data_IF_936204306207
#
_entry.id   IF_936204306207
#
_cell.length_a   1.000
_cell.length_b   1.000
_cell.length_c   1.000
_cell.angle_alpha   90.00
_cell.angle_beta   90.00
_cell.angle_gamma   90.00
#
_symmetry.space_group_name_H-M   'P 1'
#
loop_
_entity.id
_entity.type
_entity.pdbx_description
1 polymer ?
#
# COMPACT_ATOMS: atom_id res chain seq x y z
N UNK A 1 -1.68 -2.36 16.49
CA UNK A 1 -0.71 -2.98 17.28
C UNK A 1 -0.32 -4.17 16.34
N UNK A 2 1.12 -3.70 15.68
CA UNK A 2 2.29 -4.25 14.78
C UNK A 2 2.86 -5.32 15.23
N UNK A 3 3.06 -6.58 15.05
CA UNK A 3 3.90 -7.70 15.15
C UNK A 3 4.78 -7.24 15.29
N UNK A 4 5.84 -6.53 16.26
CA UNK A 4 7.26 -6.23 16.32
C UNK A 4 7.67 -7.76 16.74
N UNK A 5 7.93 -9.06 16.24
CA UNK A 5 8.52 -10.45 16.40
C UNK A 5 10.58 -9.96 16.19
N UNK A 6 10.67 -10.09 17.45
CA UNK A 6 12.25 -9.74 18.24
C UNK A 6 13.40 -9.12 16.72
N UNK A 7 14.04 -8.15 17.46
CA UNK A 7 15.34 -7.49 17.31
C UNK A 7 14.77 -6.89 15.58
N UNK A 8 14.48 -5.44 15.57
CA UNK A 8 14.65 -4.68 14.60
C UNK A 8 15.08 -5.32 12.64
N UNK A 9 13.87 -5.56 12.91
CA UNK A 9 13.78 -6.07 11.64
C UNK A 9 13.80 -4.82 10.31
N UNK A 10 15.42 -5.23 9.58
CA UNK A 10 15.05 -4.51 7.85
C UNK A 10 15.14 -5.12 7.11
N UNK A 11 13.90 -5.08 6.67
CA UNK A 11 13.56 -6.28 5.72
C UNK A 11 12.21 -5.73 4.56
N UNK A 12 11.16 -4.67 4.87
CA UNK A 12 10.87 -3.71 3.50
C UNK A 12 10.94 -3.64 2.81
N UNK A 13 12.36 -2.51 3.29
CA UNK A 13 13.20 -1.65 2.43
C UNK A 13 14.47 -2.63 1.42
N UNK A 14 15.04 -3.95 2.19
CA UNK A 14 15.93 -4.38 0.70
C UNK A 14 14.90 -5.18 0.02
N UNK A 15 13.53 -5.90 0.51
CA UNK A 15 12.68 -6.39 -0.23
C UNK A 15 12.56 -5.70 -1.93
N UNK A 16 12.28 -4.06 -1.27
CA UNK A 16 12.09 -3.38 -2.60
C UNK A 16 13.43 -2.89 -3.18
N UNK A 17 14.30 -2.87 -2.60
CA UNK A 17 15.96 -2.00 -2.96
C UNK A 17 16.38 -2.92 -3.86
N UNK A 18 15.82 -4.19 -3.94
CA UNK A 18 16.37 -5.57 -4.48
C UNK A 18 17.34 -5.92 -4.32
N UNK A 19 18.73 -6.29 -5.30
CA UNK A 19 19.38 -7.48 -4.69
C UNK A 19 21.23 -7.05 -4.46
N UNK A 20 20.93 -5.25 -5.01
CA UNK A 20 22.09 -4.65 -4.76
C UNK A 20 22.97 -5.00 -3.65
N UNK A 21 24.31 -4.99 -3.21
CA UNK A 21 24.69 -5.47 -2.14
C UNK A 21 24.73 -4.05 -1.05
N UNK A 22 24.29 -2.57 -1.42
CA UNK A 22 23.87 -1.72 -0.43
C UNK A 22 22.81 -1.86 0.06
N UNK A 23 21.71 -2.60 -0.30
CA UNK A 23 20.40 -2.56 0.06
C UNK A 23 20.42 -4.15 1.03
N UNK A 24 21.66 -4.20 1.82
CA UNK A 24 21.51 -5.54 2.79
C UNK A 24 22.39 -4.67 3.88
N UNK A 25 22.61 -3.84 3.68
CA UNK A 25 23.43 -2.48 4.94
C UNK A 25 22.17 -2.44 5.50
N UNK A 26 21.95 -3.02 6.95
CA UNK A 26 20.78 -2.22 7.81
C UNK A 26 20.89 -0.65 8.10
N UNK A 27 20.38 0.38 7.96
CA UNK A 27 19.73 1.35 8.12
C UNK A 27 20.59 2.50 6.87
N UNK A 28 21.10 2.09 6.02
CA UNK A 28 21.23 2.45 4.91
C UNK A 28 20.55 3.73 4.42
N UNK A 29 20.85 4.73 4.20
CA UNK A 29 20.05 5.81 3.13
C UNK A 29 19.83 5.25 1.85
N UNK A 30 20.72 5.35 1.28
CA UNK A 30 20.55 4.39 -0.42
C UNK A 30 20.01 3.78 -0.38
N UNK A 31 19.46 2.65 0.15
CA UNK A 31 18.70 1.56 0.47
C UNK A 31 17.34 1.93 0.49
N UNK A 32 17.00 3.35 1.19
CA UNK A 32 15.59 3.69 1.73
C UNK A 32 15.31 4.56 0.08
N UNK A 33 16.38 5.08 -0.46
CA UNK A 33 16.11 5.55 -1.59
C UNK A 33 15.57 5.15 -2.49
N UNK A 34 16.43 4.10 -3.14
CA UNK A 34 16.70 2.74 -4.06
C UNK A 34 15.04 2.57 -3.94
N UNK A 35 14.64 1.96 -2.65
CA UNK A 35 13.66 1.20 -2.35
C UNK A 35 12.37 2.31 -2.44
N UNK A 36 12.02 3.19 -2.20
CA UNK A 36 11.19 4.18 -2.61
C UNK A 36 11.22 4.41 -4.36
N UNK A 37 11.91 4.83 -4.93
CA UNK A 37 12.22 5.15 -6.48
C UNK A 37 12.00 4.11 -7.03
N UNK A 38 12.01 2.87 -6.44
CA UNK A 38 11.47 1.50 -7.00
C UNK A 38 9.71 1.28 -7.13
N UNK A 39 9.28 1.59 -5.95
CA UNK A 39 7.57 1.87 -5.38
C UNK A 39 7.29 2.79 -6.64
N UNK A 40 7.75 3.86 -7.19
CA UNK A 40 7.19 4.82 -7.79
C UNK A 40 7.38 4.31 -9.43
N UNK A 41 8.85 3.17 -9.71
CA UNK A 41 8.46 3.23 -11.22
C UNK A 41 8.22 1.86 -11.84
N UNK A 42 8.56 0.70 -10.76
CA UNK A 42 8.53 -0.47 -11.17
C UNK A 42 7.39 -1.21 -10.67
N UNK A 43 7.04 -0.70 -9.52
CA UNK A 43 5.98 -1.51 -9.30
C UNK A 43 4.15 -0.69 -9.72
N UNK A 44 3.16 -1.27 -10.03
CA UNK A 44 1.96 -0.78 -11.12
C UNK A 44 1.34 -0.42 -8.88
N UNK A 45 1.22 -0.80 -8.21
CA UNK A 45 0.36 -0.54 -7.23
C UNK A 45 1.30 -1.71 -5.72
N UNK A 46 1.26 -0.56 -4.51
CA UNK A 46 1.67 -1.15 -3.40
C UNK A 46 0.60 -1.26 -2.32
N UNK A 47 0.08 -2.22 -1.75
CA UNK A 47 -0.92 -2.53 -0.91
C UNK A 47 -0.42 -2.32 0.56
N UNK A 48 -1.36 -2.03 1.80
CA UNK A 48 -1.05 -1.39 3.08
C UNK A 48 -2.43 -2.89 3.56
N UNK A 49 -1.37 -3.92 4.40
CA UNK A 49 -2.10 -4.99 5.47
C UNK A 49 -3.02 -4.42 6.07
N UNK A 50 -3.39 -3.00 6.84
CA UNK A 50 -4.48 -2.75 7.44
C UNK A 50 -5.47 -2.05 6.54
N UNK A 51 -4.91 -1.84 5.51
CA UNK A 51 -6.16 -1.39 4.29
C UNK A 51 -6.20 -2.39 3.25
N UNK A 52 -6.33 -3.46 3.72
CA UNK A 52 -6.04 -4.53 2.46
C UNK A 52 -7.40 -4.84 1.46
N UNK A 53 -8.71 -4.48 2.41
CA UNK A 53 -9.87 -4.58 1.25
C UNK A 53 -9.73 -3.42 0.30
N UNK A 54 -9.30 -2.02 0.59
CA UNK A 54 -9.28 -1.09 -0.44
C UNK A 54 -7.87 -1.34 -1.56
N UNK A 55 -7.23 -2.18 -1.14
CA UNK A 55 -6.12 -2.88 -2.07
C UNK A 55 -6.62 -3.61 -3.26
N UNK A 56 -7.28 -4.63 -2.65
CA UNK A 56 -8.52 -5.43 -3.39
C UNK A 56 -9.62 -4.99 -4.77
N UNK A 57 -9.85 -3.85 -4.14
CA UNK A 57 -10.59 -3.18 -4.66
C UNK A 57 -10.17 -2.52 -5.74
N UNK A 58 -9.02 -1.69 -5.62
CA UNK A 58 -8.39 -0.70 -7.09
C UNK A 58 -7.38 -1.93 -7.69
N UNK A 59 -7.18 -2.81 -6.99
CA UNK A 59 -6.80 -4.13 -8.21
C UNK A 59 -7.70 -4.32 -9.21
N UNK A 60 -9.03 -4.65 -8.85
CA UNK A 60 -10.35 -5.11 -9.56
C UNK A 60 -10.57 -4.11 -10.39
N UNK A 61 -10.44 -3.19 -10.40
CA UNK A 61 -10.43 -1.77 -11.02
C UNK A 61 -8.89 -1.68 -12.45
N UNK A 62 -7.28 -1.93 -11.28
CA UNK A 62 -6.62 -1.40 -12.54
C UNK A 62 -6.41 -2.67 -13.01
N UNK A 63 -6.66 -3.92 -13.17
CA UNK A 63 -6.18 -5.31 -13.40
C UNK A 63 -7.45 -6.14 -13.28
N UNK A 64 -8.38 -5.99 -13.94
CA UNK A 64 -10.02 -6.79 -14.62
C UNK A 64 -9.72 -7.88 -14.39
N UNK A 65 -9.02 -8.24 -15.80
CA UNK A 65 -8.71 -9.16 -16.23
C UNK A 65 -8.31 -10.60 -15.32
N UNK A 66 -7.66 -9.99 -14.48
CA UNK A 66 -7.06 -10.98 -12.67
C UNK A 66 -8.11 -11.19 -12.56
N UNK A 67 -8.70 -9.69 -11.13
CA UNK A 67 -9.42 -9.46 -10.29
C UNK A 67 -10.81 -9.21 -10.55
N UNK A 68 -11.02 -9.17 -11.48
CA UNK A 68 -12.89 -9.25 -11.21
C UNK A 68 -13.65 -9.84 -10.34
N UNK A 69 -14.39 -9.51 -9.90
CA UNK A 69 -15.27 -9.95 -8.75
C UNK A 69 -14.16 -10.45 -7.52
N UNK A 70 -13.40 -10.40 -7.42
CA UNK A 70 -12.24 -10.21 -6.41
C UNK A 70 -13.02 -9.55 -4.80
N UNK A 71 -13.53 -8.19 -5.00
CA UNK A 71 -14.31 -7.29 -3.49
C UNK A 71 -15.48 -8.18 -3.68
N UNK A 72 -16.40 -8.48 -4.23
CA UNK A 72 -17.07 -9.26 -3.93
C UNK A 72 -17.20 -10.44 -3.23
N UNK A 73 -15.77 -11.58 -3.55
CA UNK A 73 -15.49 -12.68 -2.86
C UNK A 73 -14.68 -11.86 -1.59
N UNK A 74 -14.13 -11.52 -1.45
CA UNK A 74 -13.56 -10.96 0.31
C UNK A 74 -14.97 -10.42 0.53
N UNK A 75 -16.10 -10.06 0.34
CA UNK A 75 -16.97 -9.33 1.26
C UNK A 75 -17.98 -10.60 1.66
N UNK A 76 -18.02 -11.84 0.70
CA UNK A 76 -18.99 -12.88 0.91
C UNK A 76 -18.40 -14.17 2.07
N UNK A 77 -17.04 -14.13 2.13
CA UNK A 77 -15.73 -14.88 3.13
C UNK A 77 -15.78 -14.29 3.81
N UNK A 78 -14.91 -15.05 5.22
CA UNK A 78 -14.26 -14.69 6.10
C UNK A 78 -13.46 -13.84 6.12
N UNK A 79 -13.32 -13.07 5.10
CA UNK A 79 -12.38 -12.26 4.93
C UNK A 79 -10.88 -13.12 4.52
N UNK A 80 -9.73 -11.96 4.41
CA UNK A 80 -8.42 -12.18 3.97
C UNK A 80 -7.81 -12.83 5.37
N UNK A 81 -8.00 -12.76 6.03
CA UNK A 81 -7.60 -12.78 7.30
C UNK A 81 -7.37 -14.54 8.05
N UNK A 82 -7.06 -15.41 7.26
CA UNK A 82 -6.42 -16.88 7.53
C UNK A 82 -5.92 -17.05 8.74
N UNK A 83 -4.81 -16.38 8.35
CA UNK A 83 -3.64 -16.70 9.16
C UNK A 83 -3.33 -15.59 10.41
N UNK A 84 -4.30 -16.10 11.04
CA UNK A 84 -4.30 -14.85 12.28
C UNK A 84 -3.21 -15.43 13.65
N UNK A 85 -2.09 -15.04 14.32
CA UNK A 85 -0.86 -14.78 15.37
C UNK A 85 -1.94 -15.25 16.61
N UNK A 86 -1.87 -16.16 17.26
CA UNK A 86 -3.08 -16.95 18.57
C UNK A 86 -2.68 -15.94 19.15
N UNK A 87 -1.48 -15.15 19.90
CA UNK A 87 -0.77 -14.55 20.96
C UNK A 87 0.02 -13.60 20.52
N UNK A 88 -0.33 -12.77 21.05
CA UNK A 88 -0.03 -11.31 20.77
C UNK A 88 0.07 -10.41 21.84
N UNK A 89 1.07 -10.38 22.52
CA UNK A 89 0.76 -9.77 24.17
C UNK A 89 1.62 -7.64 23.68
N UNK A 90 0.63 -7.24 24.23
CA UNK A 90 0.95 -6.09 24.20
C UNK A 90 2.57 -5.55 24.07
N UNK A 91 3.36 -4.51 23.38
CA UNK A 91 4.21 -3.81 23.81
C UNK A 91 4.46 -3.14 24.77
N UNK A 92 5.40 -2.93 26.15
CA UNK A 92 5.63 -1.56 26.99
C UNK A 92 6.14 -0.36 25.78
N UNK A 93 5.46 0.81 26.56
CA UNK A 93 6.07 1.87 25.84
C UNK A 93 6.88 2.07 25.96
N UNK A 94 8.41 2.00 26.98
CA UNK A 94 9.50 1.95 27.40
C UNK A 94 10.25 1.05 26.03
N UNK A 95 9.86 0.04 25.71
CA UNK A 95 10.40 -1.18 24.31
C UNK A 95 10.21 -0.13 23.21
N UNK A 96 8.62 0.31 22.94
CA UNK A 96 8.52 1.13 22.01
C UNK A 96 9.71 2.13 21.51
N UNK A 97 9.80 3.37 22.94
CA UNK A 97 10.59 4.41 22.56
C UNK A 97 12.29 3.59 21.99
N UNK A 98 12.73 2.71 22.88
CA UNK A 98 13.85 1.96 22.61
C UNK A 98 14.19 1.87 21.00
N UNK A 99 12.90 1.22 20.48
CA UNK A 99 13.08 1.21 19.06
C UNK A 99 12.88 2.33 18.13
N UNK A 100 12.08 3.34 18.77
CA UNK A 100 11.64 4.62 17.73
C UNK A 100 13.11 5.04 17.82
N UNK A 101 14.39 5.20 18.99
CA UNK A 101 15.21 5.81 18.70
C UNK A 101 16.27 5.31 17.79
N UNK A 102 16.59 4.07 17.32
CA UNK A 102 17.01 2.86 16.58
C UNK A 102 17.18 3.85 14.74
N UNK A 103 18.24 3.74 14.13
CA UNK A 103 18.24 4.75 13.18
C UNK A 103 17.42 3.55 12.08
N UNK A 104 17.72 2.01 12.29
CA UNK A 104 17.37 0.88 11.20
C UNK A 104 15.46 1.07 11.48
N UNK A 105 15.23 0.67 12.31
CA UNK A 105 13.87 1.42 12.56
C UNK A 105 13.31 2.55 11.84
N UNK A 106 13.80 4.00 12.09
CA UNK A 106 13.66 4.92 11.58
C UNK A 106 13.54 4.84 9.81
N UNK A 107 14.55 3.94 9.41
CA UNK A 107 14.67 3.80 7.77
C UNK A 107 13.34 3.11 7.26
N UNK A 108 12.66 1.64 7.93
CA UNK A 108 11.88 1.40 8.11
C UNK A 108 10.83 2.27 7.92
N UNK A 109 10.37 3.23 9.16
CA UNK A 109 8.87 4.01 9.36
C UNK A 109 8.78 5.14 8.07
N UNK A 110 10.18 5.43 8.03
CA UNK A 110 10.56 6.21 6.56
C UNK A 110 10.33 5.86 5.36
N UNK A 111 10.25 4.66 5.00
CA UNK A 111 9.55 3.51 3.83
C UNK A 111 8.45 3.29 3.70
N UNK A 112 7.92 3.14 5.36
CA UNK A 112 6.53 2.71 5.05
C UNK A 112 5.56 4.03 5.14
N UNK A 113 5.84 5.02 5.73
CA UNK A 113 5.26 6.08 5.42
C UNK A 113 4.78 6.66 4.28
N UNK A 114 5.77 6.35 3.67
CA UNK A 114 6.06 6.65 2.13
C UNK A 114 5.15 5.70 1.06
N UNK A 115 5.07 4.68 1.32
CA UNK A 115 4.22 4.00 0.73
C UNK A 115 2.70 3.95 1.06
N UNK A 116 2.78 4.30 2.23
CA UNK A 116 1.09 4.42 2.92
C UNK A 116 0.87 5.92 2.34
N UNK A 117 1.43 7.16 2.30
CA UNK A 117 1.25 7.96 1.45
C UNK A 117 0.72 7.66 -0.08
N UNK A 118 1.77 6.94 -0.87
CA UNK A 118 1.10 7.05 -2.39
C UNK A 118 0.55 6.18 -2.52
N UNK A 119 -0.19 4.86 -1.70
CA UNK A 119 -1.24 4.49 -1.91
C UNK A 119 -2.77 5.09 -1.60
N UNK A 120 -2.65 6.15 -0.74
CA UNK A 120 -3.75 6.84 -0.20
C UNK A 120 -3.66 8.03 -1.54
N UNK A 121 -2.86 8.72 -1.55
CA UNK A 121 -2.59 9.50 -3.41
C UNK A 121 -3.01 9.04 -4.36
N UNK A 122 -2.62 7.36 -4.26
CA UNK A 122 -3.56 6.60 -5.68
C UNK A 122 -5.07 6.13 -5.34
N UNK A 123 -5.32 6.01 -4.30
CA UNK A 123 -6.84 5.51 -3.93
C UNK A 123 -7.26 6.66 -3.95
N UNK A 124 -7.56 7.78 -3.70
CA UNK A 124 -8.16 8.67 -3.26
C UNK A 124 -8.34 9.43 -5.08
N UNK A 125 -7.17 9.67 -5.65
CA UNK A 125 -7.18 9.81 -7.13
C UNK A 125 -8.18 9.38 -8.18
N UNK A 126 -8.74 8.01 -7.79
CA UNK A 126 -9.31 6.44 -8.36
C UNK A 126 -10.76 7.00 -7.61
N UNK A 127 -10.92 7.24 -6.48
CA UNK A 127 -12.36 7.01 -5.85
C UNK A 127 -12.81 8.53 -5.46
N UNK A 128 -13.98 8.55 -5.51
CA UNK A 128 -14.88 9.61 -4.97
C UNK A 128 -14.77 9.88 -3.58
N UNK A 129 -14.59 11.09 -2.99
CA UNK A 129 -14.63 11.74 -1.82
C UNK A 129 -15.90 11.01 -0.96
N UNK A 130 -17.32 10.61 -1.43
CA UNK A 130 -18.07 10.62 -0.51
C UNK A 130 -18.27 8.94 0.01
N UNK A 131 -17.41 7.73 -0.88
CA UNK A 131 -17.01 7.03 -0.22
C UNK A 131 -15.60 6.93 0.79
N UNK A 132 -16.11 7.32 2.16
CA UNK A 132 -15.69 7.15 3.06
C UNK A 132 -15.69 6.10 3.91
N UNK A 133 -14.45 4.94 3.71
CA UNK A 133 -14.79 3.76 4.47
C UNK A 133 -13.89 4.05 5.66
N UNK A 134 -15.29 4.14 6.49
CA UNK A 134 -15.14 4.77 7.99
C UNK A 134 -14.35 3.30 8.91
N UNK A 135 -13.33 3.23 9.08
CA UNK A 135 -12.30 2.73 10.25
C UNK A 135 -12.73 1.69 10.50
N UNK A 136 -12.54 -0.13 9.89
CA UNK A 136 -12.48 -1.22 10.60
C UNK A 136 -13.72 -1.89 10.59
N UNK A 137 -14.78 -1.69 9.89
CA UNK A 137 -15.56 -2.22 9.83
C UNK A 137 -15.92 -2.94 8.00
N UNK A 138 -16.36 -4.02 7.81
CA UNK A 138 -16.81 -5.10 6.47
C UNK A 138 -17.44 -4.00 5.81
N UNK A 139 -16.90 -3.76 4.68
CA UNK A 139 -18.41 -2.68 3.68
C UNK A 139 -19.32 -3.13 3.90
N UNK A 140 -20.00 -2.27 5.02
CA UNK A 140 -21.41 -1.82 5.18
C UNK A 140 -22.25 -1.50 3.91
N UNK A 141 -21.92 -1.71 2.68
CA UNK A 141 -23.48 -2.02 1.75
C UNK A 141 -23.06 -0.47 0.94
N UNK A 142 -22.09 0.25 0.67
CA UNK A 142 -22.28 1.54 0.40
C UNK A 142 -21.19 1.11 -0.96
N UNK A 143 -21.58 1.53 -2.72
CA UNK A 143 -21.44 1.52 -3.71
C UNK A 143 -20.14 2.10 -3.60
N UNK A 144 -19.60 1.50 -4.11
CA UNK A 144 -17.73 1.94 -4.21
C UNK A 144 -18.10 2.45 -6.10
N UNK A 145 -18.01 4.10 -5.42
CA UNK A 145 -17.86 4.71 -7.26
C UNK A 145 -16.37 5.26 -7.39
N UNK A 146 -16.28 5.33 -9.01
CA UNK A 146 -15.31 5.91 -9.27
C UNK A 146 -15.45 7.02 -9.91
N UNK A 147 -14.27 7.73 -10.16
CA UNK A 147 -14.13 8.87 -10.81
C UNK A 147 -14.06 8.35 -12.45
N UNK A 148 -14.99 9.07 -13.31
CA UNK A 148 -14.94 8.70 -14.48
C UNK A 148 -13.54 8.98 -15.38
N UNK A 149 -13.09 8.94 -16.52
CA UNK A 149 -11.94 9.56 -17.24
C UNK A 149 -12.55 10.31 -17.75
N UNK A 150 -10.95 11.25 -17.47
CA UNK A 150 -11.29 12.69 -17.84
C UNK A 150 -10.83 13.31 -18.91
N UNK A 151 -9.71 12.25 -19.66
CA UNK A 151 -8.73 12.17 -20.68
C UNK A 151 -9.55 11.88 -21.36
N UNK A 152 -9.73 12.68 -23.24
CA UNK A 152 -10.22 12.73 -23.78
C UNK A 152 -8.98 12.64 -25.30
N UNK A 153 -9.04 12.34 -26.49
CA UNK A 153 -8.26 13.41 -27.43
C UNK A 153 -8.97 13.66 -28.44
N UNK A 154 -8.05 14.82 -28.76
CA UNK A 154 -9.28 15.88 -29.62
C UNK A 154 -8.14 16.44 -30.54
N UNK A 155 -8.70 16.66 -31.77
CA UNK A 155 -8.11 17.06 -32.71
C UNK A 155 -6.61 15.64 -33.46
N UNK A 156 -7.26 15.08 -33.69
CA UNK A 156 -6.25 13.28 -34.07
C UNK A 156 -5.85 13.45 -35.52
N UNK A 157 -6.58 14.37 -36.42
CA UNK A 157 -6.07 14.86 -37.75
C UNK A 157 -5.87 15.90 -37.62
N UNK A 158 -5.07 16.41 -39.07
CA UNK A 158 -5.37 17.64 -39.58
C UNK A 158 -6.62 17.93 -40.30
N UNK A 159 -7.28 18.96 -40.04
CA UNK A 159 -8.53 19.45 -40.69
C UNK A 159 -7.72 19.55 -41.96
N UNK A 160 -8.98 18.76 -43.31
CA UNK A 160 -8.64 19.56 -44.40
C UNK A 160 -8.56 20.86 -44.45
N UNK A 161 -7.36 21.42 -45.48
CA UNK A 161 -7.22 22.53 -45.48
C UNK A 161 -8.98 23.57 -46.28
N UNK A 162 -9.01 24.64 -45.56
CA UNK A 162 -10.40 25.47 -45.81
C UNK A 162 -10.29 25.73 -46.96
#
# INVERSE_FOLDING_TARGET
MKCILFLVQFLQVPLFCGHASYCRIPGNPAAVRAAKQRVTEDYLLVGLTEAFDEFVILLEKLLPRFFSGSSDLIRRTYGWRMRRTRYKPPISERVKSLFRNNSVWQAEQEFYEFVRAEFWNIRNGLLQSSTVISNGSAFNGTPVVWNKQQILFTRTRPLPDE
#
